data_IF_740723617381
#
_entry.id   IF_740723617381
#
_cell.length_a   1.000
_cell.length_b   1.000
_cell.length_c   1.000
_cell.angle_alpha   90.00
_cell.angle_beta   90.00
_cell.angle_gamma   90.00
#
_symmetry.space_group_name_H-M   'P 1'
#
loop_
_entity.id
_entity.type
_entity.pdbx_description
1 polymer ?
#
# COMPACT_ATOMS: atom_id res chain seq x y z
N UNK A 1 0.92 8.21 -25.51
CA UNK A 1 -1.03 7.57 -25.23
C UNK A 1 -0.75 8.65 -24.19
N UNK A 2 -2.19 8.91 -24.88
CA UNK A 2 -3.41 9.46 -23.99
C UNK A 2 -2.61 10.13 -22.15
N UNK A 3 -2.20 8.58 -21.69
CA UNK A 3 -1.95 9.15 -20.58
C UNK A 3 -0.73 9.97 -20.28
N UNK A 4 0.02 9.41 -20.85
CA UNK A 4 1.27 10.24 -20.96
C UNK A 4 1.28 12.14 -20.61
N UNK A 5 0.38 12.18 -21.64
CA UNK A 5 -0.26 13.63 -21.73
C UNK A 5 -1.09 14.18 -20.61
N UNK A 6 -1.58 13.47 -19.98
CA UNK A 6 -2.01 14.02 -18.60
C UNK A 6 -1.30 13.97 -17.52
N UNK A 7 -0.48 12.65 -17.30
CA UNK A 7 0.55 12.70 -16.55
C UNK A 7 1.34 14.37 -16.72
N UNK A 8 1.85 14.38 -17.75
CA UNK A 8 2.51 15.64 -18.13
C UNK A 8 1.71 17.29 -17.44
N UNK A 9 0.46 17.20 -18.11
CA UNK A 9 -0.17 18.03 -17.96
C UNK A 9 -0.65 18.16 -16.16
N UNK A 10 -0.68 17.22 -15.62
CA UNK A 10 -0.80 17.84 -14.02
C UNK A 10 0.37 17.50 -13.59
N UNK A 11 1.44 17.51 -13.95
CA UNK A 11 3.22 17.84 -13.23
C UNK A 11 2.88 19.59 -13.88
N UNK A 12 2.43 19.83 -14.80
CA UNK A 12 3.05 21.40 -15.00
C UNK A 12 2.25 22.24 -13.85
N UNK A 13 0.90 21.30 -13.51
CA UNK A 13 -0.62 22.02 -12.79
C UNK A 13 0.21 22.19 -11.18
N UNK A 14 0.80 21.20 -10.76
CA UNK A 14 1.34 21.14 -9.49
C UNK A 14 2.12 21.92 -9.19
N UNK A 15 3.55 22.21 -10.34
CA UNK A 15 4.31 23.47 -10.33
C UNK A 15 3.49 24.64 -10.29
N UNK A 16 3.04 25.36 -11.11
CA UNK A 16 2.11 26.54 -11.07
C UNK A 16 1.10 26.74 -9.87
N UNK A 17 0.70 25.84 -9.08
CA UNK A 17 -0.14 26.18 -7.88
C UNK A 17 0.76 26.26 -6.91
N UNK A 18 0.18 28.08 -5.75
CA UNK A 18 0.60 28.08 -4.83
C UNK A 18 0.04 27.72 -3.80
N UNK A 19 -1.54 27.03 -3.86
CA UNK A 19 -2.17 26.18 -2.59
C UNK A 19 -1.85 24.82 -2.57
N UNK A 20 -1.43 24.78 -1.27
CA UNK A 20 -1.22 23.44 -0.53
C UNK A 20 -2.28 22.45 -0.72
N UNK A 21 -3.77 22.23 -0.82
CA UNK A 21 -4.24 21.53 -0.71
C UNK A 21 -4.42 20.99 -2.53
N UNK A 22 -4.25 21.94 -3.40
CA UNK A 22 -4.26 21.36 -4.84
C UNK A 22 -3.17 20.76 -5.17
N UNK A 23 -2.09 20.94 -4.22
CA UNK A 23 -1.09 20.74 -4.96
C UNK A 23 -0.92 18.91 -4.26
N UNK A 24 -1.25 18.99 -3.23
CA UNK A 24 -1.73 17.50 -2.32
C UNK A 24 -2.46 16.55 -3.02
N UNK A 25 -3.74 17.13 -3.80
CA UNK A 25 -4.45 16.64 -4.81
C UNK A 25 -4.47 16.48 -5.74
N UNK A 26 -3.52 16.89 -6.66
CA UNK A 26 -2.94 17.08 -8.01
C UNK A 26 -1.96 15.41 -7.61
N UNK A 27 -0.78 15.64 -6.68
CA UNK A 27 0.18 14.90 -6.47
C UNK A 27 -0.29 13.26 -6.13
N UNK A 28 -1.40 13.33 -5.51
CA UNK A 28 -2.85 11.77 -5.48
C UNK A 28 -3.19 11.17 -6.62
N UNK A 29 -3.26 12.39 -7.11
CA UNK A 29 -4.14 11.96 -8.98
C UNK A 29 -2.99 11.24 -10.15
N UNK A 30 -2.18 12.11 -9.76
CA UNK A 30 -0.28 11.77 -10.57
C UNK A 30 0.17 10.36 -9.90
N UNK A 31 -0.27 10.69 -9.14
CA UNK A 31 0.41 9.34 -7.77
C UNK A 31 -0.41 7.66 -8.72
N UNK A 32 -2.13 8.24 -8.67
CA UNK A 32 -3.00 7.28 -9.17
C UNK A 32 -2.26 6.54 -10.36
N UNK A 33 -2.17 7.96 -11.52
CA UNK A 33 -2.19 7.41 -12.83
C UNK A 33 -0.63 7.04 -13.35
N UNK A 34 0.74 7.36 -12.42
CA UNK A 34 1.82 6.63 -12.88
C UNK A 34 1.62 5.03 -12.20
N UNK A 35 0.87 4.98 -10.93
CA UNK A 35 1.43 4.18 -10.60
C UNK A 35 1.25 2.77 -11.16
N UNK A 36 0.25 2.28 -12.33
CA UNK A 36 -0.16 1.41 -12.57
C UNK A 36 -0.85 0.14 -12.17
N UNK A 37 -1.24 -0.62 -12.33
CA UNK A 37 -0.98 -2.49 -11.72
C UNK A 37 -0.68 -3.38 -12.18
N UNK A 38 -0.13 -3.39 -10.92
CA UNK A 38 1.12 -4.85 -10.97
C UNK A 38 0.02 -6.27 -10.91
N UNK A 39 0.04 -7.28 -11.48
CA UNK A 39 -0.58 -8.50 -11.86
C UNK A 39 0.81 -9.75 -11.31
N UNK A 40 -0.01 -10.24 -10.16
CA UNK A 40 1.08 -11.76 -9.91
C UNK A 40 0.49 -12.79 -10.62
N UNK A 41 0.82 -13.84 -11.43
CA UNK A 41 0.74 -14.75 -11.54
C UNK A 41 1.19 -15.96 -11.21
N UNK A 42 0.03 -16.82 -10.48
CA UNK A 42 0.80 -18.31 -9.75
C UNK A 42 0.58 -19.50 -10.45
N UNK A 43 1.19 -20.26 -10.69
CA UNK A 43 1.02 -21.65 -11.54
C UNK A 43 1.67 -22.61 -10.22
N UNK A 44 0.75 -23.64 -10.58
CA UNK A 44 1.18 -25.12 -9.71
C UNK A 44 0.88 -25.92 -11.00
N UNK A 45 1.26 -27.46 -10.44
CA UNK A 45 1.14 -28.63 -11.64
C UNK A 45 -0.32 -29.18 -11.47
N UNK A 46 -0.89 -28.96 -10.24
CA UNK A 46 -2.29 -29.12 -10.37
C UNK A 46 -3.62 -28.77 -9.67
N UNK A 47 -4.72 -28.33 -10.03
CA UNK A 47 -5.68 -27.23 -9.67
C UNK A 47 -5.66 -26.84 -8.35
N UNK A 48 -5.49 -27.92 -7.80
CA UNK A 48 -6.11 -27.80 -5.98
C UNK A 48 -4.77 -27.00 -5.13
N UNK A 49 -3.53 -27.98 -6.00
CA UNK A 49 -2.05 -26.70 -5.48
C UNK A 49 -2.35 -25.16 -5.94
N UNK A 50 -2.62 -25.33 -6.90
CA UNK A 50 -2.55 -24.07 -7.82
C UNK A 50 -3.78 -23.02 -6.82
N UNK A 51 -5.14 -23.44 -6.52
CA UNK A 51 -5.81 -23.03 -5.49
C UNK A 51 -5.51 -22.62 -4.38
N UNK A 52 -4.55 -23.49 -3.80
CA UNK A 52 -3.84 -23.46 -2.21
C UNK A 52 -2.65 -22.02 -2.46
N UNK A 53 -1.99 -22.18 -3.67
CA UNK A 53 -0.95 -21.33 -3.63
C UNK A 53 -1.13 -19.97 -3.83
N UNK A 54 -2.57 -19.81 -4.40
CA UNK A 54 -2.93 -18.44 -4.90
C UNK A 54 -3.07 -18.02 -3.56
N UNK A 55 -4.36 -18.55 -2.81
CA UNK A 55 -4.37 -18.13 -1.39
C UNK A 55 -3.66 -17.82 -0.37
N UNK A 56 -2.60 -18.71 -0.43
CA UNK A 56 -1.31 -18.42 0.28
C UNK A 56 -0.40 -17.10 -0.25
N UNK A 57 -0.56 -16.75 -1.36
CA UNK A 57 0.18 -15.57 -1.88
C UNK A 57 -0.83 -14.12 -1.95
N UNK A 58 -2.63 -14.38 -1.86
CA UNK A 58 -3.24 -13.54 -1.37
C UNK A 58 -2.98 -12.90 0.19
N UNK A 59 -2.97 -13.87 0.87
CA UNK A 59 -3.02 -13.11 2.21
C UNK A 59 -1.56 -13.20 2.81
N UNK A 60 -0.16 -13.31 2.15
CA UNK A 60 0.74 -13.04 2.09
C UNK A 60 1.11 -11.26 1.49
N UNK A 61 0.57 -11.16 0.58
CA UNK A 61 0.52 -9.74 -0.37
C UNK A 61 -0.31 -9.04 0.61
N UNK A 62 -1.42 -9.40 1.20
CA UNK A 62 -2.20 -8.43 2.33
C UNK A 62 -1.77 -8.18 3.80
N UNK A 63 -0.84 -9.08 4.48
CA UNK A 63 -0.03 -8.98 5.36
C UNK A 63 0.99 -7.98 5.15
N UNK A 64 2.02 -8.18 4.09
CA UNK A 64 3.00 -7.41 3.47
C UNK A 64 2.57 -5.95 3.58
N UNK A 65 1.67 -5.41 2.89
CA UNK A 65 0.82 -4.04 2.42
C UNK A 65 0.76 -3.33 3.75
N UNK A 66 -0.12 -4.28 5.02
CA UNK A 66 -0.37 -3.84 6.60
C UNK A 66 0.64 -3.65 6.71
N UNK A 67 2.17 -4.52 6.68
CA UNK A 67 3.21 -4.35 7.33
C UNK A 67 4.18 -2.95 7.00
N UNK A 68 4.00 -2.52 5.69
CA UNK A 68 4.35 -1.40 5.09
C UNK A 68 3.75 0.13 5.35
N UNK A 69 2.31 -0.04 5.54
CA UNK A 69 1.87 1.09 5.94
C UNK A 69 2.00 1.39 7.36
N UNK A 70 1.75 0.48 8.26
CA UNK A 70 1.99 0.65 9.80
C UNK A 70 3.58 0.08 10.75
N UNK A 71 4.01 -0.23 10.01
CA UNK A 71 5.46 -0.92 10.41
C UNK A 71 4.96 -2.72 10.75
N UNK A 72 6.18 -3.10 11.23
CA UNK A 72 6.16 -4.41 12.40
C UNK A 72 6.04 -4.59 13.78
N UNK A 73 5.68 -5.63 14.37
CA UNK A 73 5.82 -5.47 15.68
C UNK A 73 6.00 -7.19 15.80
N UNK A 74 6.70 -7.58 17.33
CA UNK A 74 6.68 -8.75 17.37
C UNK A 74 5.48 -9.78 17.88
N UNK A 75 5.06 -10.62 16.46
CA UNK A 75 3.52 -11.85 16.78
C UNK A 75 3.49 -12.24 18.35
N UNK A 76 2.78 -13.43 18.24
CA UNK A 76 2.71 -14.12 19.49
C UNK A 76 1.91 -13.78 20.37
N UNK A 77 1.22 -11.95 19.96
CA UNK A 77 0.44 -11.64 21.15
C UNK A 77 1.20 -11.32 22.23
N UNK A 78 2.92 -11.12 22.16
CA UNK A 78 3.59 -10.14 22.84
C UNK A 78 3.95 -9.13 23.06
N UNK A 79 3.45 -8.74 21.69
CA UNK A 79 3.29 -6.64 21.64
C UNK A 79 2.27 -6.67 22.73
N UNK A 80 0.82 -6.96 23.01
CA UNK A 80 -0.03 -6.50 24.06
C UNK A 80 0.10 -6.63 25.19
N UNK A 81 1.19 -7.35 25.82
CA UNK A 81 1.87 -7.84 26.92
C UNK A 81 2.85 -6.96 27.22
N UNK A 82 3.75 -6.16 26.14
CA UNK A 82 4.48 -5.05 26.41
C UNK A 82 4.47 -3.60 26.44
N UNK A 83 2.81 -3.49 25.96
CA UNK A 83 2.13 -2.82 25.92
C UNK A 83 1.81 -2.02 27.12
N UNK A 84 1.33 -3.25 28.25
CA UNK A 84 0.78 -3.11 29.60
C UNK A 84 1.04 -2.04 30.60
N UNK A 85 2.76 -1.78 30.44
CA UNK A 85 2.95 -0.82 31.42
C UNK A 85 2.86 0.45 30.98
N UNK A 86 2.88 0.89 29.47
CA UNK A 86 2.58 2.29 28.93
C UNK A 86 0.89 2.77 29.69
N UNK A 87 -0.02 1.80 29.92
CA UNK A 87 -1.27 2.47 30.57
C UNK A 87 -1.23 3.00 32.00
N UNK A 88 0.02 2.39 32.41
CA UNK A 88 0.06 3.09 34.15
C UNK A 88 0.37 4.61 33.54
N UNK A 89 1.05 5.05 32.87
CA UNK A 89 1.68 6.23 32.50
C UNK A 89 0.54 7.36 32.11
N UNK A 90 -0.92 7.01 31.33
CA UNK A 90 -2.00 7.50 30.67
C UNK A 90 -2.68 7.72 32.27
N UNK A 91 -2.35 8.52 32.83
CA UNK A 91 -3.12 9.37 34.25
C UNK A 91 -4.34 10.19 33.21
#
# INVERSE_FOLDING_TARGET
>A
SDIDGRINQIKKQVEDTDSDYDREKLQERLAKLSGGVAVINVGAATEIEMKEKKARVEDALHATRAAVEEGIIPGGGVCFLRSIPILDELK
#
